data_IF_629986067134
#
_entry.id   IF_629986067134
#
_cell.length_a   1.000
_cell.length_b   1.000
_cell.length_c   1.000
_cell.angle_alpha   90.00
_cell.angle_beta   90.00
_cell.angle_gamma   90.00
#
_symmetry.space_group_name_H-M   'P 1'
#
loop_
_entity.id
_entity.type
_entity.pdbx_description
1 polymer ?
#
# COMPACT_ATOMS: atom_id res chain seq x y z
N UNK A 1 4.89 22.47 16.54
CA UNK A 1 4.98 21.76 16.23
C UNK A 1 5.24 21.08 16.19
N UNK A 2 5.82 20.55 16.06
CA UNK A 2 5.28 19.46 15.66
C UNK A 2 5.96 18.59 16.04
N UNK A 3 5.62 17.92 15.42
CA UNK A 3 5.87 17.00 15.47
C UNK A 3 6.56 16.10 15.73
N UNK A 4 6.14 15.63 16.28
CA UNK A 4 6.68 14.88 16.95
C UNK A 4 7.13 14.07 16.60
N UNK A 5 7.98 13.83 16.97
CA UNK A 5 8.35 12.53 16.61
C UNK A 5 8.15 12.03 15.50
N UNK A 6 8.48 10.62 15.65
CA UNK A 6 8.51 9.72 14.41
C UNK A 6 7.31 9.88 13.58
N UNK A 7 7.30 10.06 12.61
CA UNK A 7 5.80 10.04 11.81
C UNK A 7 5.29 8.76 11.96
N UNK A 8 4.15 8.42 11.58
CA UNK A 8 3.94 7.50 11.80
C UNK A 8 3.54 6.95 10.07
N UNK A 9 5.06 6.19 9.61
CA UNK A 9 4.94 5.92 8.68
C UNK A 9 3.94 5.31 7.77
N UNK A 10 3.85 3.92 9.10
CA UNK A 10 2.54 3.19 8.23
C UNK A 10 1.23 3.77 8.52
N UNK A 11 0.91 4.62 8.99
CA UNK A 11 -0.42 5.35 9.01
C UNK A 11 -0.14 6.02 7.78
N UNK A 12 0.54 6.77 7.39
CA UNK A 12 0.20 8.09 6.40
C UNK A 12 0.67 6.63 5.11
N UNK A 13 1.27 5.74 4.97
CA UNK A 13 0.89 4.62 4.19
C UNK A 13 -0.40 4.29 3.87
N UNK A 14 -0.64 3.94 5.07
CA UNK A 14 -2.00 3.76 4.96
C UNK A 14 -2.99 4.12 4.47
N UNK A 15 -3.02 5.56 4.67
CA UNK A 15 -4.21 6.17 4.04
C UNK A 15 -3.57 6.64 2.51
N UNK A 16 -2.52 6.63 1.87
CA UNK A 16 -2.42 6.39 0.40
C UNK A 16 -2.48 5.38 0.25
N UNK A 17 -2.29 4.42 0.53
CA UNK A 17 -2.40 2.97 -0.05
C UNK A 17 -4.09 2.65 -0.21
N UNK A 18 -4.70 3.11 0.51
CA UNK A 18 -6.06 2.84 0.69
C UNK A 18 -6.81 3.42 -0.47
N UNK A 19 -6.42 4.99 -0.38
CA UNK A 19 -7.02 5.90 -1.46
C UNK A 19 -6.79 5.22 -2.47
N UNK A 20 -5.85 4.76 -3.12
CA UNK A 20 -5.00 4.20 -4.55
C UNK A 20 -5.71 3.20 -4.70
N UNK A 21 -6.19 2.47 -3.64
CA UNK A 21 -6.50 0.80 -4.15
C UNK A 21 -8.02 1.22 -4.17
N UNK A 22 -8.81 2.34 -3.72
CA UNK A 22 -9.90 2.77 -3.88
C UNK A 22 -10.45 2.99 -5.13
N UNK A 23 -8.82 3.97 -5.36
CA UNK A 23 -9.15 4.58 -7.17
C UNK A 23 -9.10 3.40 -8.36
N UNK A 24 -8.30 2.39 -7.54
CA UNK A 24 -8.62 1.77 -8.70
C UNK A 24 -9.55 0.53 -8.93
N UNK A 25 -9.95 0.00 -7.97
CA UNK A 25 -11.08 -0.78 -7.57
C UNK A 25 -13.14 -0.35 -7.90
N UNK A 26 -12.12 1.27 -8.16
CA UNK A 26 -13.81 1.81 -7.95
C UNK A 26 -14.43 1.54 -6.76
N UNK A 27 -14.20 2.28 -5.78
CA UNK A 27 -14.88 1.59 -4.33
C UNK A 27 -14.67 3.15 -3.71
N UNK A 28 -15.78 3.77 -3.25
CA UNK A 28 -15.36 4.27 -1.66
C UNK A 28 -14.37 4.00 -1.15
N UNK A 29 -13.79 4.76 -0.21
CA UNK A 29 -12.45 4.67 0.35
C UNK A 29 -12.89 3.61 1.75
N UNK A 30 -14.21 4.33 2.49
CA UNK A 30 -14.27 4.25 3.20
C UNK A 30 -14.94 2.13 3.65
N UNK A 31 -15.31 1.82 2.30
CA UNK A 31 -15.71 0.86 1.85
C UNK A 31 -14.50 -0.22 2.13
N UNK A 32 -12.93 -0.49 2.06
CA UNK A 32 -12.27 -0.98 2.00
C UNK A 32 -11.89 -1.42 3.54
N UNK A 33 -12.05 -2.50 4.13
CA UNK A 33 -11.65 -3.30 5.39
C UNK A 33 -10.39 -3.78 5.02
N UNK A 34 -9.29 -3.04 6.00
CA UNK A 34 -8.03 -3.21 5.96
C UNK A 34 -7.44 -4.69 6.02
N UNK A 35 -8.39 -5.48 6.30
CA UNK A 35 -8.36 -7.12 6.72
C UNK A 35 -9.32 -8.02 5.96
N UNK A 36 -9.52 -7.50 4.86
CA UNK A 36 -10.44 -8.21 3.75
C UNK A 36 -9.48 -8.47 2.86
N UNK A 37 -9.05 -9.53 2.25
CA UNK A 37 -8.11 -9.69 0.90
C UNK A 37 -9.29 -9.04 -0.18
N UNK A 38 -7.88 -8.68 -0.77
CA UNK A 38 -8.33 -7.52 -1.38
C UNK A 38 -8.90 -7.74 -3.02
N UNK A 39 -9.07 -9.69 -3.28
CA UNK A 39 -9.89 -9.95 -4.35
C UNK A 39 -10.92 -10.31 -4.23
N UNK A 40 -11.44 -9.74 -3.07
CA UNK A 40 -13.05 -9.70 -2.58
C UNK A 40 -13.26 -8.38 -3.38
N UNK A 41 -12.66 -7.43 -3.29
CA UNK A 41 -13.08 -6.15 -4.05
C UNK A 41 -12.52 -6.13 -5.79
N UNK A 42 -12.46 -7.17 -6.18
CA UNK A 42 -12.13 -7.36 -7.45
C UNK A 42 -11.05 -6.54 -8.27
N UNK A 43 -10.01 -7.08 -7.11
CA UNK A 43 -8.53 -7.18 -7.00
C UNK A 43 -8.14 -8.02 -8.29
N UNK A 44 -7.38 -7.74 -9.57
CA UNK A 44 -7.11 -8.16 -10.74
C UNK A 44 -5.64 -8.00 -10.95
N UNK A 45 -4.99 -8.61 -12.33
CA UNK A 45 -3.34 -8.44 -12.31
C UNK A 45 -3.33 -6.76 -12.88
N UNK A 46 -4.72 -6.40 -13.89
CA UNK A 46 -4.36 -4.63 -14.26
C UNK A 46 -4.24 -3.94 -13.28
N UNK A 47 -4.72 -3.71 -12.08
CA UNK A 47 -5.38 -3.11 -11.15
C UNK A 47 -4.09 -3.25 -10.20
N UNK A 48 -3.47 -4.47 -9.97
CA UNK A 48 -2.15 -5.07 -8.84
C UNK A 48 -0.89 -4.12 -10.03
N UNK A 49 -0.97 -4.24 -11.22
CA UNK A 49 0.08 -3.59 -11.50
C UNK A 49 0.57 -2.46 -11.89
N UNK A 50 -0.64 -1.99 -11.87
CA UNK A 50 -1.16 -0.27 -11.68
C UNK A 50 -0.53 0.44 -9.95
N UNK A 51 -0.71 -0.36 -9.09
CA UNK A 51 -0.50 -0.60 -8.09
C UNK A 51 0.90 -0.34 -7.87
N UNK A 52 1.68 -1.37 -8.24
CA UNK A 52 3.19 -1.21 -8.32
C UNK A 52 3.40 0.03 -9.15
N UNK A 53 3.28 -0.14 -9.89
CA UNK A 53 3.67 1.54 -10.62
C UNK A 53 3.20 2.66 -10.05
N UNK A 54 2.39 2.45 -9.48
CA UNK A 54 2.44 4.27 -8.60
C UNK A 54 3.45 3.91 -6.98
N UNK A 55 3.51 2.52 -6.97
CA UNK A 55 4.58 2.95 -5.56
C UNK A 55 6.06 3.04 -6.48
N UNK A 56 5.83 2.62 -7.07
CA UNK A 56 7.67 3.00 -7.69
C UNK A 56 7.26 4.97 -7.89
N UNK A 57 6.28 5.14 -9.09
CA UNK A 57 6.58 6.81 -9.67
C UNK A 57 6.51 7.63 -8.07
N UNK A 58 5.57 7.25 -7.00
CA UNK A 58 5.40 8.31 -6.05
C UNK A 58 5.44 7.98 -4.61
N UNK A 59 6.57 6.68 -4.32
CA UNK A 59 6.97 6.17 -3.48
C UNK A 59 8.42 5.94 -3.62
N UNK A 60 8.93 5.56 -4.40
CA UNK A 60 10.28 5.27 -4.92
C UNK A 60 10.39 4.04 -4.18
N UNK A 61 9.40 3.21 -4.25
CA UNK A 61 9.42 1.83 -3.83
C UNK A 61 9.07 0.75 -5.07
N UNK A 62 10.04 -0.01 -5.01
CA UNK A 62 10.16 -0.99 -6.26
C UNK A 62 9.99 -2.04 -5.73
N UNK A 63 9.12 -2.75 -6.19
CA UNK A 63 8.39 -3.49 -5.63
C UNK A 63 7.75 -4.77 -6.74
N UNK A 64 7.98 -6.25 -6.39
CA UNK A 64 7.67 -7.26 -8.12
C UNK A 64 5.92 -7.75 -7.91
N UNK A 65 6.00 -7.73 -9.24
CA UNK A 65 4.41 -7.78 -9.88
C UNK A 65 3.74 -8.70 -8.75
N UNK A 66 3.99 -9.36 -7.63
CA UNK A 66 3.36 -10.41 -7.33
C UNK A 66 2.65 -9.93 -5.73
N UNK A 67 3.07 -8.61 -5.89
CA UNK A 67 3.25 -7.80 -4.26
C UNK A 67 1.76 -8.26 -3.58
N UNK A 68 0.23 -8.15 -4.78
CA UNK A 68 -0.91 -7.91 -3.64
C UNK A 68 -0.96 -9.64 -3.47
N UNK A 69 -0.67 -11.15 -4.27
CA UNK A 69 -1.11 -12.23 -4.56
C UNK A 69 0.19 -12.59 -2.96
N UNK A 70 1.12 -11.82 -2.74
CA UNK A 70 2.17 -12.02 -1.68
C UNK A 70 1.75 -11.50 -0.23
N UNK A 71 1.18 -10.39 -0.52
CA UNK A 71 0.63 -9.62 0.36
C UNK A 71 -1.28 -9.50 0.42
N UNK A 72 -1.76 -10.26 0.45
CA UNK A 72 -3.19 -10.09 -0.08
C UNK A 72 -4.08 -9.11 0.50
N UNK A 73 -3.87 -8.43 1.76
CA UNK A 73 -4.36 -7.58 2.09
C UNK A 73 -4.54 -6.29 2.85
N UNK A 74 -4.94 -5.10 2.83
CA UNK A 74 -4.15 -3.76 3.06
C UNK A 74 -3.09 -3.96 4.30
N UNK A 75 -3.33 -4.23 5.62
CA UNK A 75 -2.89 -4.81 6.60
C UNK A 75 -1.28 -5.73 6.36
N UNK A 76 -1.07 -6.68 4.88
CA UNK A 76 0.04 -7.26 4.60
C UNK A 76 0.78 -6.42 4.13
N UNK A 77 0.06 -5.63 3.68
CA UNK A 77 0.73 -4.39 2.09
C UNK A 77 1.80 -3.42 2.65
N UNK A 78 0.53 -2.81 4.29
CA UNK A 78 1.22 -1.98 5.07
C UNK A 78 2.18 -2.22 5.73
N UNK A 79 2.16 -3.71 6.11
CA UNK A 79 3.43 -4.11 7.33
C UNK A 79 4.67 -4.55 6.42
N UNK A 80 4.39 -4.86 5.25
CA UNK A 80 5.85 -5.10 3.79
C UNK A 80 6.39 -4.22 3.67
N UNK A 81 5.35 -2.81 3.46
CA UNK A 81 5.81 -1.74 2.69
C UNK A 81 6.22 -0.85 3.51
N UNK A 82 6.31 -0.98 4.69
CA UNK A 82 6.37 -0.20 6.12
C UNK A 82 8.17 -0.92 6.20
N UNK A 83 8.11 -2.00 6.22
CA UNK A 83 9.64 -2.46 6.38
C UNK A 83 10.37 -1.15 5.64
N UNK A 84 9.94 -2.05 4.05
CA UNK A 84 10.43 -1.34 3.16
C UNK A 84 10.89 0.17 3.07
N UNK A 85 10.42 0.59 3.77
CA UNK A 85 10.21 1.99 4.10
C UNK A 85 11.15 2.58 4.99
N UNK A 86 11.05 1.96 6.19
CA UNK A 86 11.90 2.48 7.31
C UNK A 86 13.24 1.92 7.03
N UNK A 87 13.52 0.73 6.12
CA UNK A 87 14.65 0.18 6.05
C UNK A 87 15.94 0.89 6.19
N UNK A 88 16.80 0.88 6.77
CA UNK A 88 18.16 2.33 7.07
C UNK A 88 18.83 1.83 5.51
N UNK A 89 18.69 3.25 5.19
CA UNK A 89 19.43 3.32 3.72
C UNK A 89 20.78 3.75 3.81
N UNK A 90 21.61 3.01 3.42
CA UNK A 90 22.60 3.14 3.49
C UNK A 90 23.33 2.14 4.47
N UNK A 91 23.13 1.66 4.99
CA UNK A 91 23.22 1.55 5.78
C UNK A 91 23.66 0.49 4.89
#
# INVERSE_FOLDING_TARGET
MTTPGAPPVAGELRGWLTERLALHLGRPVGSLDPRTPLAVYGMDSVCALTLCGDLEDERGLIVPSTLVYDHPTIDALVAYLSVLTAAPVGR
#
